data_IF_828334302909
#
_entry.id   IF_828334302909
#
_cell.length_a   1.000
_cell.length_b   1.000
_cell.length_c   1.000
_cell.angle_alpha   90.00
_cell.angle_beta   90.00
_cell.angle_gamma   90.00
#
_symmetry.space_group_name_H-M   'P 1'
#
loop_
_entity.id
_entity.type
_entity.pdbx_description
1 polymer ?
#
# COMPACT_ATOMS: atom_id res chain seq x y z
N UNK A 1 -3.81 4.43 -2.19
CA UNK A 1 -2.81 3.31 -3.09
C UNK A 1 -1.40 3.24 -1.84
N UNK A 2 -0.52 2.00 -2.01
CA UNK A 2 0.64 1.51 -1.41
C UNK A 2 1.06 0.23 -2.19
N UNK A 3 2.07 0.78 -3.22
CA UNK A 3 3.21 0.54 -4.11
C UNK A 3 4.25 0.09 -3.37
N UNK A 4 4.70 -1.43 -2.97
CA UNK A 4 5.14 -1.82 -2.56
C UNK A 4 5.80 -3.31 -2.44
N UNK A 5 6.92 -3.61 -2.40
CA UNK A 5 7.50 -5.13 -2.70
C UNK A 5 6.64 -6.02 -1.92
N UNK A 6 6.40 -7.22 -2.76
CA UNK A 6 5.37 -7.91 -1.97
C UNK A 6 5.96 -8.81 -0.64
N UNK A 7 7.17 -9.00 -0.23
CA UNK A 7 7.45 -9.30 0.99
C UNK A 7 6.75 -8.85 2.17
N UNK A 8 6.61 -7.12 2.01
CA UNK A 8 5.62 -6.45 3.11
C UNK A 8 3.93 -6.91 3.05
N UNK A 9 3.67 -7.64 2.34
CA UNK A 9 1.99 -7.40 2.13
C UNK A 9 0.95 -8.05 3.12
N UNK A 10 2.32 -9.27 4.10
CA UNK A 10 1.23 -9.49 5.36
C UNK A 10 1.24 -8.30 6.24
N UNK A 11 2.16 -7.50 6.26
CA UNK A 11 2.54 -6.72 7.31
C UNK A 11 1.61 -5.33 7.11
N UNK A 12 1.38 -5.46 5.85
CA UNK A 12 0.44 -3.98 5.23
C UNK A 12 -0.33 -3.97 5.80
N UNK A 13 -1.06 -5.54 5.73
CA UNK A 13 -2.92 -5.90 5.84
C UNK A 13 -2.75 -6.11 7.17
N UNK A 14 -1.85 -6.35 7.81
CA UNK A 14 -2.19 -6.32 9.48
C UNK A 14 -2.28 -5.20 9.97
N UNK A 15 -1.80 -3.59 9.58
CA UNK A 15 -1.44 -2.49 10.09
C UNK A 15 -2.41 -1.83 9.78
N UNK A 16 -3.18 -1.89 8.20
CA UNK A 16 -4.44 -1.16 7.33
C UNK A 16 -5.77 -1.47 7.93
N UNK A 17 -5.73 -2.81 8.50
CA UNK A 17 -6.43 -3.48 9.43
C UNK A 17 -6.97 -2.85 10.68
N UNK A 18 -5.79 -2.43 11.26
CA UNK A 18 -5.39 -2.31 12.73
C UNK A 18 -5.72 -0.88 12.77
N UNK A 19 -5.68 -0.54 11.69
CA UNK A 19 -5.95 1.58 11.75
C UNK A 19 -7.39 1.96 11.33
N UNK A 20 -8.00 0.91 10.97
CA UNK A 20 -9.30 1.48 10.56
C UNK A 20 -10.16 1.23 9.58
N UNK A 21 -9.09 0.40 8.33
CA UNK A 21 -9.45 0.05 6.97
C UNK A 21 -10.62 -0.77 7.24
N UNK A 22 -11.65 -0.71 6.28
CA UNK A 22 -12.35 -2.01 6.48
C UNK A 22 -12.43 -2.83 5.44
N UNK A 23 -11.70 -2.89 4.79
CA UNK A 23 -11.02 -3.85 3.87
C UNK A 23 -10.08 -3.48 2.64
N UNK A 24 -9.41 -4.16 1.79
CA UNK A 24 -8.24 -3.97 0.74
C UNK A 24 -8.27 -4.45 -0.33
N UNK A 25 -8.27 -4.68 -1.85
CA UNK A 25 -7.82 -5.08 -2.49
C UNK A 25 -6.03 -5.43 -2.59
N UNK A 26 -5.45 -6.44 -3.12
CA UNK A 26 -4.21 -6.62 -3.10
C UNK A 26 -3.97 -7.12 -4.92
N UNK A 27 -3.13 -6.30 -5.65
CA UNK A 27 -2.87 -6.80 -6.95
C UNK A 27 -1.27 -6.90 -7.17
N UNK A 28 -1.02 -8.27 -7.82
CA UNK A 28 0.15 -7.81 -8.37
C UNK A 28 0.71 -7.33 -9.84
N UNK A 29 1.58 -6.36 -9.67
CA UNK A 29 1.79 -5.69 -10.59
C UNK A 29 3.43 -5.27 -10.73
N UNK A 30 3.61 -4.75 -12.06
CA UNK A 30 5.31 -4.89 -12.45
C UNK A 30 5.05 -3.20 -12.75
N UNK A 31 6.60 -3.15 -12.63
CA UNK A 31 7.26 -1.65 -13.14
C UNK A 31 8.68 -1.41 -12.10
N UNK A 32 9.32 -0.03 -12.64
CA UNK A 32 10.00 0.25 -11.92
C UNK A 32 9.76 1.76 -11.51
N UNK A 33 10.89 1.39 -10.74
CA UNK A 33 10.58 3.16 -9.56
C UNK A 33 11.94 3.54 -9.08
N UNK A 34 11.80 4.68 -8.74
CA UNK A 34 12.92 5.19 -8.73
C UNK A 34 13.98 4.51 -7.28
N UNK A 35 13.58 3.54 -7.13
CA UNK A 35 14.43 3.06 -5.99
C UNK A 35 14.76 1.41 -6.86
N UNK A 36 14.35 1.52 -7.58
CA UNK A 36 14.32 0.42 -9.12
C UNK A 36 15.73 -0.38 -8.90
N UNK A 37 16.84 -0.36 -8.18
CA UNK A 37 17.95 -1.05 -7.67
C UNK A 37 17.89 -2.04 -7.54
N UNK A 38 16.60 -2.58 -7.72
CA UNK A 38 15.96 -4.40 -7.39
C UNK A 38 16.08 -4.98 -8.41
N UNK A 39 16.05 -4.03 -9.65
CA UNK A 39 15.51 -4.42 -10.65
C UNK A 39 16.61 -5.50 -11.93
N UNK A 40 15.93 -6.79 -12.16
CA UNK A 40 16.74 -7.37 -12.91
C UNK A 40 17.79 -8.73 -11.45
N UNK A 41 17.52 -8.24 -10.40
CA UNK A 41 18.27 -8.95 -9.38
C UNK A 41 17.70 -10.69 -9.14
N UNK A 42 16.04 -10.08 -8.85
CA UNK A 42 15.83 -11.22 -8.30
C UNK A 42 13.87 -11.71 -8.96
N UNK A 43 13.81 -12.53 -9.14
CA UNK A 43 12.17 -12.85 -9.70
C UNK A 43 11.47 -12.67 -8.22
N UNK A 44 11.69 -13.04 -6.82
CA UNK A 44 11.41 -12.95 -5.94
C UNK A 44 10.87 -11.01 -5.77
N UNK A 45 11.84 -10.17 -6.34
CA UNK A 45 11.17 -8.36 -5.79
C UNK A 45 10.00 -8.58 -6.82
N UNK A 46 8.73 -9.20 -6.77
CA UNK A 46 7.86 -8.86 -6.93
C UNK A 46 7.01 -7.48 -6.38
N UNK A 47 6.33 -6.82 -7.19
CA UNK A 47 5.73 -5.83 -6.54
C UNK A 47 4.15 -5.77 -6.34
N UNK A 48 3.51 -5.18 -5.22
CA UNK A 48 1.88 -5.02 -5.15
C UNK A 48 1.63 -4.03 -4.57
N UNK A 49 0.45 -3.74 -5.70
CA UNK A 49 -0.92 -2.73 -5.28
C UNK A 49 -1.47 -2.50 -4.62
N UNK A 50 -1.63 -2.34 -3.45
CA UNK A 50 -2.41 -2.59 -2.71
C UNK A 50 -3.27 -1.17 -2.32
N UNK A 51 -5.03 -1.86 -2.55
CA UNK A 51 -5.92 -0.34 -2.67
C UNK A 51 -6.58 -0.59 -0.98
N UNK A 52 -7.07 0.68 -0.74
CA UNK A 52 -7.79 1.16 0.05
C UNK A 52 -8.66 2.23 0.23
N UNK A 53 -9.77 1.88 0.18
CA UNK A 53 -11.40 2.61 0.08
C UNK A 53 -11.40 3.31 1.47
N UNK A 54 -11.43 4.27 1.62
CA UNK A 54 -11.74 4.54 3.42
C UNK A 54 -11.72 6.20 3.50
N UNK A 55 -12.11 6.48 4.77
CA UNK A 55 -12.29 8.02 5.09
C UNK A 55 -10.92 8.21 4.71
N UNK A 56 -11.06 10.04 4.53
CA UNK A 56 -9.48 11.12 4.52
C UNK A 56 -8.67 10.71 5.88
N UNK A 57 -9.61 10.84 7.11
CA UNK A 57 -8.93 10.46 8.11
C UNK A 57 -8.17 9.50 8.63
N UNK A 58 -8.84 8.32 8.05
CA UNK A 58 -8.22 6.79 8.36
C UNK A 58 -6.96 6.85 7.26
N UNK A 59 -7.19 7.27 6.32
CA UNK A 59 -6.03 7.34 5.23
C UNK A 59 -4.80 7.99 5.73
N UNK A 60 -5.22 9.61 6.28
CA UNK A 60 -3.99 10.33 6.94
C UNK A 60 -3.10 8.96 8.17
N UNK A 61 -4.01 8.56 8.92
CA UNK A 61 -3.58 7.66 9.69
C UNK A 61 -2.67 6.77 9.40
N UNK A 62 -3.01 5.89 8.30
CA UNK A 62 -2.67 4.81 7.78
C UNK A 62 -0.83 4.87 6.68
N UNK A 63 -1.52 6.04 6.07
CA UNK A 63 0.05 6.94 5.81
C UNK A 63 1.10 7.38 6.41
N UNK A 64 0.55 7.67 7.33
CA UNK A 64 1.58 8.14 8.38
C UNK A 64 2.33 6.81 9.24
N UNK A 65 1.80 5.95 9.58
CA UNK A 65 2.31 4.55 9.79
C UNK A 65 3.24 4.30 9.52
N UNK A 66 2.65 3.66 7.65
CA UNK A 66 3.19 3.35 7.08
C UNK A 66 4.62 4.24 6.52
N UNK A 67 4.94 5.34 6.32
CA UNK A 67 5.40 5.44 6.22
C UNK A 67 6.82 5.95 7.13
N UNK A 68 6.38 5.95 8.70
CA UNK A 68 7.28 5.49 9.56
C UNK A 68 7.92 4.37 9.57
N UNK A 69 7.24 3.34 9.52
CA UNK A 69 7.46 2.20 9.58
C UNK A 69 8.41 1.48 8.70
N UNK A 70 7.98 1.83 7.62
CA UNK A 70 8.78 0.81 6.24
C UNK A 70 9.35 1.88 5.23
N UNK A 71 9.32 3.25 5.45
CA UNK A 71 9.69 4.08 4.09
C UNK A 71 11.62 4.11 4.16
N UNK A 72 12.15 3.71 5.86
CA UNK A 72 13.52 4.00 5.61
C UNK A 72 14.10 2.81 4.81
N UNK A 73 13.45 1.55 4.72
CA UNK A 73 14.05 0.38 4.45
C UNK A 73 13.55 -0.30 3.58
N UNK A 74 12.47 0.00 3.10
CA UNK A 74 11.57 -0.80 2.33
C UNK A 74 11.30 0.14 0.98
N UNK A 75 11.45 -0.25 -0.27
CA UNK A 75 11.13 0.63 -1.79
C UNK A 75 9.29 0.44 -1.43
N UNK A 76 8.79 1.37 -1.33
CA UNK A 76 6.98 1.60 -1.44
C UNK A 76 6.88 3.10 -1.78
N UNK A 77 6.05 3.03 -2.47
CA UNK A 77 5.03 4.45 -2.43
C UNK A 77 3.99 4.44 -2.18
N UNK A 78 3.48 6.05 -1.86
CA UNK A 78 1.69 5.78 -1.18
C UNK A 78 1.49 7.29 -2.00
N UNK A 79 0.17 7.22 -2.69
CA UNK A 79 -0.22 8.50 -3.14
C UNK A 79 -1.88 8.14 -2.32
N UNK A 80 -2.32 9.39 -2.40
CA UNK A 80 -4.31 9.36 -2.05
C UNK A 80 -4.83 9.99 -3.11
N UNK A 81 -6.13 9.02 -3.53
CA UNK A 81 -6.64 9.85 -4.85
C UNK A 81 -8.00 9.77 -4.17
N UNK A 82 -8.72 11.20 -4.04
CA UNK A 82 -10.51 11.07 -4.35
C UNK A 82 -11.35 10.36 -5.15
N UNK A 83 -12.16 9.76 -4.80
CA UNK A 83 -12.93 8.87 -5.38
C UNK A 83 -14.50 9.02 -5.12
N UNK A 84 -15.47 8.68 -6.05
CA UNK A 84 -17.10 8.61 -5.58
C UNK A 84 -17.12 7.44 -6.03
N UNK A 85 -17.45 6.65 -4.40
CA UNK A 85 -18.09 5.38 -3.81
C UNK A 85 -19.28 5.07 -4.14
N UNK A 86 -19.49 4.22 -4.99
CA UNK A 86 -21.19 3.56 -5.54
C UNK A 86 -21.95 2.96 -3.84
N UNK A 87 -21.08 2.30 -3.25
CA UNK A 87 -21.34 1.61 -1.98
C UNK A 87 -20.65 2.37 -0.88
N UNK A 88 -20.99 3.57 -0.20
CA UNK A 88 -19.95 4.16 0.72
C UNK A 88 -20.49 3.59 1.80
N UNK A 89 -21.35 3.09 2.22
CA UNK A 89 -21.90 2.25 3.58
C UNK A 89 -20.90 1.05 3.88
N UNK A 90 -20.08 1.02 2.49
CA UNK A 90 -19.22 -0.63 2.92
C UNK A 90 -17.67 -0.19 3.67
N UNK A 91 -17.80 1.34 3.46
CA UNK A 91 -15.89 1.54 3.93
C UNK A 91 -16.13 2.64 4.68
#
# INVERSE_FOLDING_TARGET
VIIAEASLEKLLVEDVMRLGAHGYTVTDVRGSGASGTREGIWEVDRTVRMEILCEGTVADVIAEEVMRRYATNYGLSLYFTEVDVLRPEKY
#
